data_IF_483296102299
#
_entry.id   IF_483296102299
#
_cell.length_a   1.000
_cell.length_b   1.000
_cell.length_c   1.000
_cell.angle_alpha   90.00
_cell.angle_beta   90.00
_cell.angle_gamma   90.00
#
_symmetry.space_group_name_H-M   'P 1'
#
loop_
_entity.id
_entity.type
_entity.pdbx_description
1 polymer ?
#
# COMPACT_ATOMS: atom_id res chain seq x y z
N UNK A 1 -18.36 -33.73 12.95
CA UNK A 1 -18.82 -33.04 12.52
C UNK A 1 -17.92 -31.56 13.76
N UNK A 2 -17.14 -30.81 13.07
CA UNK A 2 -16.49 -30.10 13.95
C UNK A 2 -17.39 -28.63 13.46
N UNK A 3 -17.72 -28.80 15.03
CA UNK A 3 -18.40 -27.11 15.54
C UNK A 3 -17.74 -26.37 16.11
N UNK A 4 -17.34 -25.03 15.30
CA UNK A 4 -16.84 -24.05 15.61
C UNK A 4 -17.00 -23.77 17.02
N UNK A 5 -16.26 -23.29 18.11
CA UNK A 5 -16.53 -22.94 19.07
C UNK A 5 -17.41 -21.61 19.26
N UNK A 6 -18.51 -21.25 20.06
CA UNK A 6 -19.40 -20.31 19.98
C UNK A 6 -18.62 -18.83 20.98
N UNK A 7 -17.71 -17.92 20.01
CA UNK A 7 -17.47 -16.73 20.86
C UNK A 7 -18.58 -15.52 20.99
N UNK A 8 -18.50 -16.37 22.51
CA UNK A 8 -19.19 -14.61 22.90
C UNK A 8 -17.67 -14.20 24.09
N UNK A 9 -17.19 -13.49 23.52
CA UNK A 9 -16.22 -12.72 24.16
C UNK A 9 -14.99 -12.09 23.00
N UNK A 10 -15.06 -10.74 23.01
CA UNK A 10 -14.21 -10.40 21.94
C UNK A 10 -14.38 -9.90 20.40
N UNK A 11 -15.51 -9.64 19.85
CA UNK A 11 -15.22 -9.02 18.54
C UNK A 11 -14.01 -8.58 18.19
N UNK A 12 -12.81 -9.22 17.54
CA UNK A 12 -12.01 -8.71 16.82
C UNK A 12 -12.70 -7.99 15.58
N UNK A 13 -12.47 -7.02 15.11
CA UNK A 13 -12.81 -6.80 13.76
C UNK A 13 -13.04 -7.87 12.66
N UNK A 14 -13.61 -8.06 11.91
CA UNK A 14 -13.01 -9.26 10.49
C UNK A 14 -12.15 -8.38 10.06
N UNK A 15 -11.14 -8.66 9.75
CA UNK A 15 -10.83 -8.07 8.05
C UNK A 15 -11.31 -7.94 6.66
N UNK A 16 -11.18 -9.19 6.97
CA UNK A 16 -12.42 -9.42 5.73
C UNK A 16 -13.99 -9.83 5.63
N UNK A 17 -14.93 -9.10 4.50
CA UNK A 17 -16.39 -9.43 4.86
C UNK A 17 -16.45 -10.69 5.47
N UNK A 18 -18.04 -11.30 5.97
CA UNK A 18 -18.42 -12.53 6.80
C UNK A 18 -18.15 -13.41 6.20
N UNK A 19 -18.02 -14.39 6.42
CA UNK A 19 -18.23 -15.99 5.58
C UNK A 19 -19.42 -16.58 4.80
N UNK A 20 -20.38 -15.47 5.20
CA UNK A 20 -21.88 -15.53 4.55
C UNK A 20 -21.45 -15.04 3.27
N UNK A 21 -20.81 -13.90 3.38
CA UNK A 21 -20.52 -12.88 2.08
C UNK A 21 -19.45 -13.13 0.93
N UNK A 22 -19.66 -14.41 0.39
CA UNK A 22 -18.38 -14.85 -0.27
C UNK A 22 -18.03 -14.04 -1.46
N UNK A 23 -19.20 -12.99 -2.10
CA UNK A 23 -18.85 -12.18 -2.85
C UNK A 23 -18.30 -10.78 -2.59
N UNK A 24 -18.22 -10.46 -1.28
CA UNK A 24 -16.96 -9.62 -0.98
C UNK A 24 -15.89 -10.08 -0.43
N UNK A 25 -15.97 -11.30 -0.19
CA UNK A 25 -14.32 -12.23 0.03
C UNK A 25 -13.71 -11.88 -1.05
N UNK A 26 -14.52 -12.63 -2.03
CA UNK A 26 -13.87 -12.11 -3.42
C UNK A 26 -13.17 -11.30 -4.04
N UNK A 27 -14.07 -9.92 -4.03
CA UNK A 27 -14.01 -8.82 -4.28
C UNK A 27 -12.58 -8.04 -3.44
N UNK A 28 -12.47 -8.27 -2.07
CA UNK A 28 -11.19 -7.94 -1.16
C UNK A 28 -10.62 -8.44 -2.01
N UNK A 29 -10.03 -9.68 -2.34
CA UNK A 29 -9.10 -10.34 -2.77
C UNK A 29 -8.62 -10.10 -4.14
N UNK A 30 -9.33 -9.19 -4.93
CA UNK A 30 -9.13 -9.23 -6.48
C UNK A 30 -8.54 -7.59 -5.85
N UNK A 31 -9.14 -6.75 -5.07
CA UNK A 31 -8.46 -5.57 -4.63
C UNK A 31 -7.14 -5.72 -4.66
N UNK A 32 -6.90 -7.05 -3.74
CA UNK A 32 -5.18 -6.74 -3.40
C UNK A 32 -4.71 -7.56 -4.03
N UNK A 33 -4.88 -8.17 -5.21
CA UNK A 33 -4.15 -8.84 -6.31
C UNK A 33 -3.99 -7.70 -7.09
N UNK A 34 -4.55 -6.70 -7.43
CA UNK A 34 -4.30 -5.94 -8.47
C UNK A 34 -3.50 -4.77 -7.63
N UNK A 35 -3.54 -4.29 -6.75
CA UNK A 35 -2.77 -3.09 -5.87
C UNK A 35 -1.42 -4.43 -6.00
N UNK A 36 -1.48 -5.50 -5.42
CA UNK A 36 0.32 -6.46 -6.00
C UNK A 36 0.83 -6.32 -7.00
N UNK A 37 -0.04 -6.19 -8.17
CA UNK A 37 0.48 -6.33 -9.49
C UNK A 37 0.45 -5.17 -9.99
N UNK A 38 0.87 -4.13 -9.72
CA UNK A 38 0.25 -2.46 -10.03
C UNK A 38 0.67 -1.01 -9.18
N UNK A 39 0.29 -1.34 -8.09
CA UNK A 39 0.85 -0.21 -6.99
C UNK A 39 2.13 -0.74 -6.94
N UNK A 40 2.45 -1.59 -6.22
CA UNK A 40 3.75 -1.86 -5.50
C UNK A 40 4.79 -2.26 -6.83
N UNK A 41 4.45 -3.06 -7.49
CA UNK A 41 5.50 -2.53 -8.36
C UNK A 41 5.63 -0.86 -9.60
N UNK A 42 5.09 -0.06 -9.57
CA UNK A 42 5.01 1.33 -9.65
C UNK A 42 5.69 1.96 -9.16
N UNK A 43 5.44 1.48 -7.51
CA UNK A 43 6.36 2.44 -5.97
C UNK A 43 7.87 1.96 -6.60
N UNK A 44 7.72 0.51 -6.57
CA UNK A 44 9.50 0.41 -7.25
C UNK A 44 9.69 0.67 -7.96
N UNK A 45 9.08 0.72 -9.21
CA UNK A 45 9.72 0.92 -10.71
C UNK A 45 10.31 3.19 -10.17
N UNK A 46 9.31 3.80 -9.54
CA UNK A 46 9.82 5.21 -9.53
C UNK A 46 10.66 5.29 -8.60
N UNK A 47 10.98 4.29 -7.28
CA UNK A 47 11.82 4.47 -6.66
C UNK A 47 13.30 3.83 -7.33
N UNK A 48 13.41 3.24 -8.08
CA UNK A 48 14.83 2.55 -8.69
C UNK A 48 15.29 3.65 -9.81
N UNK A 49 14.49 3.92 -10.48
CA UNK A 49 14.72 4.87 -11.51
C UNK A 49 15.84 5.95 -11.21
N UNK A 50 16.90 5.87 -12.24
CA UNK A 50 18.07 6.61 -12.13
C UNK A 50 18.16 7.91 -12.73
N UNK A 51 17.61 7.74 -14.04
CA UNK A 51 17.61 8.49 -14.93
C UNK A 51 16.04 9.80 -14.83
N UNK A 52 16.73 11.06 -14.66
CA UNK A 52 15.37 12.17 -15.17
C UNK A 52 14.15 11.88 -15.59
N UNK A 53 14.46 11.48 -16.64
CA UNK A 53 13.52 11.26 -17.66
C UNK A 53 12.60 9.99 -17.25
N UNK A 54 13.20 8.84 -16.75
CA UNK A 54 12.68 7.72 -16.55
C UNK A 54 12.41 8.29 -14.91
N UNK A 55 12.72 8.81 -14.20
CA UNK A 55 11.88 9.85 -12.58
C UNK A 55 10.80 10.34 -13.15
N UNK A 56 10.66 11.08 -14.02
CA UNK A 56 9.48 11.70 -14.05
C UNK A 56 8.18 10.94 -14.70
N UNK A 57 8.48 9.82 -15.65
CA UNK A 57 7.60 9.00 -16.61
C UNK A 57 7.08 8.18 -15.36
N UNK A 58 7.84 7.04 -14.73
CA UNK A 58 7.14 6.25 -13.66
C UNK A 58 6.83 7.41 -12.23
N UNK A 59 6.98 8.37 -11.52
CA UNK A 59 6.46 9.31 -10.97
C UNK A 59 5.06 9.22 -11.40
N UNK A 60 4.76 9.81 -12.43
CA UNK A 60 3.67 9.84 -13.39
C UNK A 60 2.60 8.60 -13.12
N UNK A 61 3.41 7.47 -13.57
CA UNK A 61 2.53 5.79 -13.48
C UNK A 61 1.86 5.58 -12.17
N UNK A 62 2.97 5.78 -10.74
CA UNK A 62 2.77 6.09 -9.51
C UNK A 62 1.62 6.78 -9.26
N UNK A 63 1.61 7.92 -9.84
CA UNK A 63 0.59 8.96 -9.72
C UNK A 63 -0.65 8.27 -9.94
N UNK A 64 -0.68 7.72 -10.72
CA UNK A 64 -1.80 7.16 -11.69
C UNK A 64 -2.06 6.06 -11.05
N UNK A 65 -1.92 5.25 -10.34
CA UNK A 65 -2.02 4.03 -9.85
C UNK A 65 -2.84 4.52 -8.16
N UNK A 66 -2.22 5.32 -7.58
CA UNK A 66 -2.68 6.44 -6.91
C UNK A 66 -4.29 6.58 -6.78
N UNK A 67 -4.32 7.42 -7.74
CA UNK A 67 -5.30 8.30 -7.78
C UNK A 67 -6.54 6.87 -8.64
N UNK A 68 -5.94 5.70 -9.11
CA UNK A 68 -6.63 5.02 -9.44
C UNK A 68 -7.27 4.20 -7.85
N UNK A 69 -6.60 4.23 -7.15
CA UNK A 69 -6.62 3.17 -5.37
C UNK A 69 -7.45 4.19 -4.75
N UNK A 70 -7.73 5.82 -4.76
CA UNK A 70 -8.14 6.53 -4.49
C UNK A 70 -10.06 6.74 -5.06
N UNK A 71 -9.88 6.76 -5.97
CA UNK A 71 -11.24 6.26 -7.13
C UNK A 71 -11.76 4.79 -6.74
N UNK A 72 -11.30 3.56 -6.09
CA UNK A 72 -11.95 2.45 -6.11
C UNK A 72 -12.35 2.72 -4.14
N UNK A 73 -11.93 3.22 -3.75
CA UNK A 73 -12.69 3.27 -2.23
C UNK A 73 -13.92 4.05 -2.04
N UNK A 74 -14.72 3.24 -0.80
CA UNK A 74 -16.09 3.85 -1.27
C UNK A 74 -16.58 5.04 -0.45
N UNK A 75 -16.88 5.75 -1.23
CA UNK A 75 -17.19 7.56 -0.73
C UNK A 75 -17.71 7.71 0.99
N UNK A 76 -18.16 6.84 0.97
CA UNK A 76 -18.57 6.71 2.56
C UNK A 76 -17.09 6.17 3.16
N UNK A 77 -16.48 6.57 4.74
CA UNK A 77 -14.85 6.38 4.79
C UNK A 77 -14.77 6.77 6.46
N UNK A 78 -13.90 6.06 6.74
CA UNK A 78 -12.58 6.69 6.66
C UNK A 78 -11.70 5.39 6.00
N UNK A 79 -12.26 4.59 5.54
CA UNK A 79 -10.97 2.99 5.35
C UNK A 79 -11.72 2.59 4.00
N UNK A 80 -11.27 1.95 3.09
CA UNK A 80 -10.63 1.38 1.66
C UNK A 80 -12.70 0.88 1.78
N UNK A 81 -13.18 0.08 2.38
CA UNK A 81 -14.66 -0.80 2.03
C UNK A 81 -15.37 0.23 3.00
N UNK A 82 -15.28 1.47 3.27
CA UNK A 82 -16.01 2.05 4.44
C UNK A 82 -15.68 2.64 6.01
N UNK A 83 -16.35 2.39 6.74
CA UNK A 83 -16.31 2.63 8.21
C UNK A 83 -15.14 1.60 9.26
N UNK A 84 -14.89 0.80 8.73
CA UNK A 84 -14.33 -0.65 9.48
C UNK A 84 -12.62 -0.66 9.15
N UNK A 85 -11.64 -0.60 9.68
CA UNK A 85 -10.31 -0.90 9.12
C UNK A 85 -10.22 -2.83 8.15
N UNK A 86 -10.09 -2.79 7.26
CA UNK A 86 -10.08 -3.64 6.21
C UNK A 86 -8.52 -4.44 5.77
N UNK A 87 -8.97 -5.33 5.39
CA UNK A 87 -7.61 -6.47 4.44
C UNK A 87 -6.84 -5.79 3.43
N UNK A 88 -7.76 -4.71 2.81
CA UNK A 88 -7.14 -3.95 1.53
C UNK A 88 -6.43 -2.84 2.07
N UNK A 89 -6.74 -2.22 3.26
CA UNK A 89 -6.24 -1.21 4.06
C UNK A 89 -4.95 -1.96 4.13
N UNK A 90 -5.07 -2.83 5.42
CA UNK A 90 -3.60 -3.31 5.97
C UNK A 90 -2.55 -3.63 4.53
N UNK A 91 -2.95 -4.33 3.38
CA UNK A 91 -2.58 -4.72 2.48
C UNK A 91 -1.77 -3.24 1.55
N UNK A 92 -2.03 -2.42 1.41
CA UNK A 92 -1.50 -1.13 0.97
C UNK A 92 -1.39 -0.04 1.59
N UNK A 93 -1.44 -0.20 3.16
CA UNK A 93 -0.54 0.84 4.07
C UNK A 93 0.97 0.79 4.28
N UNK A 94 1.62 -0.01 4.33
CA UNK A 94 2.93 -0.43 4.27
C UNK A 94 3.75 0.26 3.18
N UNK A 95 3.05 0.58 1.97
CA UNK A 95 3.74 1.46 0.70
C UNK A 95 3.08 2.85 0.83
N UNK A 96 1.89 3.07 1.30
CA UNK A 96 1.66 4.49 1.20
C UNK A 96 2.22 4.58 2.20
N UNK A 97 2.29 4.36 3.62
CA UNK A 97 3.47 4.98 4.12
C UNK A 97 4.89 6.01 4.03
N UNK A 98 5.41 4.51 2.86
CA UNK A 98 6.72 4.83 2.26
C UNK A 98 6.36 6.24 1.38
N UNK A 99 5.33 6.85 0.76
CA UNK A 99 5.54 7.42 0.41
C UNK A 99 5.96 8.72 1.39
N UNK A 100 5.34 9.09 2.65
CA UNK A 100 5.53 10.26 3.58
C UNK A 100 7.25 10.10 3.75
N UNK A 101 7.74 9.43 3.49
CA UNK A 101 9.33 9.10 4.22
C UNK A 101 9.83 9.16 3.19
N UNK A 102 9.94 7.68 2.77
CA UNK A 102 10.88 7.19 1.54
C UNK A 102 10.64 7.93 -0.04
N UNK A 103 9.79 8.18 -0.49
CA UNK A 103 9.76 8.09 -1.98
C UNK A 103 9.91 10.22 -1.74
N UNK A 104 9.46 10.41 -0.58
CA UNK A 104 9.70 12.04 -0.46
C UNK A 104 11.58 11.95 -0.36
N UNK A 105 12.16 11.34 0.57
CA UNK A 105 13.75 11.31 1.06
C UNK A 105 14.31 11.11 -0.84
N UNK A 106 13.93 10.09 -1.26
CA UNK A 106 15.18 9.90 -2.37
C UNK A 106 14.55 10.31 -3.57
N UNK A 107 13.15 11.10 -3.85
CA UNK A 107 12.38 11.51 -4.78
C UNK A 107 11.91 12.27 -5.18
N UNK A 108 12.21 13.39 -3.71
CA UNK A 108 11.12 14.70 -3.62
C UNK A 108 9.59 14.19 -4.24
N UNK A 109 9.18 13.54 -3.83
CA UNK A 109 7.97 13.11 -3.97
C UNK A 109 7.11 13.55 -2.69
N UNK A 110 6.09 14.61 -3.30
CA UNK A 110 4.89 14.90 -2.13
C UNK A 110 3.57 15.23 -2.82
N UNK A 111 2.84 14.44 -2.19
CA UNK A 111 1.25 14.67 -2.90
C UNK A 111 0.91 15.78 -2.65
N UNK A 112 0.43 16.83 -3.40
CA UNK A 112 -0.18 17.98 -3.10
C UNK A 112 -1.50 18.27 -1.99
N UNK A 113 -1.38 19.41 -0.86
CA UNK A 113 -2.20 19.04 0.00
C UNK A 113 -3.47 19.17 -0.46
N UNK A 114 -4.22 18.14 -0.61
CA UNK A 114 -5.52 17.84 -1.06
C UNK A 114 -6.51 17.17 -0.01
N UNK A 115 -7.81 17.56 0.30
CA UNK A 115 -8.81 16.76 0.87
C UNK A 115 -9.53 15.65 0.56
N UNK A 116 -8.74 14.89 -0.11
CA UNK A 116 -9.63 13.98 -0.77
C UNK A 116 -9.44 12.82 -0.22
N UNK A 117 -10.04 12.03 -0.90
CA UNK A 117 -10.53 10.72 -0.51
C UNK A 117 -9.26 10.08 -0.02
N UNK A 118 -7.84 9.73 -0.34
CA UNK A 118 -6.24 9.67 -0.21
C UNK A 118 -5.99 10.20 1.15
N UNK A 119 -6.42 11.36 1.21
CA UNK A 119 -5.83 12.10 2.70
C UNK A 119 -6.66 11.86 3.91
N UNK A 120 -8.08 11.63 3.28
CA UNK A 120 -8.69 11.24 4.94
C UNK A 120 -8.44 9.87 5.38
N UNK A 121 -8.32 8.71 4.03
CA UNK A 121 -8.01 7.11 4.11
C UNK A 121 -6.22 7.32 4.60
N UNK A 122 -5.58 8.04 4.39
CA UNK A 122 -4.34 7.71 5.10
C UNK A 122 -4.00 8.07 6.71
N UNK A 123 -4.95 9.26 6.83
CA UNK A 123 -4.74 9.95 8.27
C UNK A 123 -4.81 8.70 9.12
N UNK A 124 -6.40 7.81 8.46
CA UNK A 124 -7.12 7.27 9.48
C UNK A 124 -6.55 5.77 9.37
N UNK A 125 -5.61 5.81 8.36
CA UNK A 125 -5.07 4.47 8.87
C UNK A 125 -3.61 4.45 8.94
N UNK A 126 -3.04 5.56 9.34
CA UNK A 126 -1.37 6.08 9.83
C UNK A 126 -1.72 6.50 11.37
N UNK A 127 -3.28 6.86 11.51
CA UNK A 127 -2.72 7.31 13.56
C UNK A 127 -4.11 5.43 13.58
N UNK A 128 -4.26 4.95 12.60
CA UNK A 128 -4.61 3.24 13.55
C UNK A 128 -3.40 2.53 14.49
N UNK A 129 -4.16 2.51 16.24
CA UNK A 129 -3.20 1.80 16.90
C UNK A 129 -2.17 0.93 16.48
N UNK A 130 -3.35 -0.09 16.02
CA UNK A 130 -2.21 -1.62 15.42
C UNK A 130 -1.43 -0.57 14.15
N UNK A 131 -1.19 -0.28 13.39
CA UNK A 131 -0.44 0.46 12.24
C UNK A 131 0.50 1.02 12.86
N UNK A 132 0.70 2.03 14.16
CA UNK A 132 1.53 2.55 14.59
C UNK A 132 2.57 1.88 15.34
N UNK A 133 1.79 0.89 15.88
CA UNK A 133 2.70 -0.54 16.70
C UNK A 133 4.01 -1.17 15.95
N UNK A 134 3.25 -1.02 14.58
CA UNK A 134 4.60 -1.67 13.08
C UNK A 134 5.35 -0.90 12.99
N UNK A 135 5.36 0.36 13.28
CA UNK A 135 6.21 1.28 12.40
C UNK A 135 7.55 1.20 13.24
N UNK A 136 8.54 1.83 12.44
CA UNK A 136 9.72 1.81 13.04
C UNK A 136 10.39 4.06 12.78
N UNK A 137 11.24 3.63 13.16
CA UNK A 137 11.87 5.64 13.00
C UNK A 137 12.04 5.51 11.73
N UNK A 138 11.72 6.96 11.51
CA UNK A 138 12.36 7.39 9.55
C UNK A 138 13.63 7.31 9.17
N UNK A 139 14.38 7.31 10.34
CA UNK A 139 16.27 6.57 9.86
C UNK A 139 16.44 5.01 9.56
N UNK A 140 15.17 4.02 10.10
CA UNK A 140 15.44 2.87 9.28
C UNK A 140 14.57 2.56 7.88
N UNK A 141 14.00 3.46 7.86
CA UNK A 141 13.27 3.86 6.37
C UNK A 141 13.88 4.02 5.42
N UNK A 142 14.43 5.03 5.52
CA UNK A 142 15.54 5.23 4.79
C UNK A 142 16.34 4.53 4.51
N UNK A 143 17.24 3.93 5.32
CA UNK A 143 18.39 2.98 5.45
C UNK A 143 18.34 2.02 5.07
N UNK A 144 16.66 1.28 5.22
CA UNK A 144 16.61 -0.18 4.64
C UNK A 144 15.80 0.29 2.96
N UNK A 145 15.81 1.15 2.48
CA UNK A 145 15.09 1.21 1.15
C UNK A 145 16.47 1.74 0.23
N UNK A 146 17.49 2.52 1.05
CA UNK A 146 18.89 2.78 0.27
C UNK A 146 19.15 2.25 -1.32
N UNK A 147 19.32 0.82 -0.90
CA UNK A 147 19.68 -0.27 -1.59
C UNK A 147 18.98 -0.21 -3.12
N UNK A 148 17.47 0.12 -2.79
CA UNK A 148 16.32 0.02 -3.72
C UNK A 148 16.78 1.90 -4.74
N UNK A 149 16.53 2.58 -3.46
CA UNK A 149 16.55 3.81 -4.44
C UNK A 149 18.31 4.22 -5.37
N UNK A 150 19.17 3.24 -4.82
CA UNK A 150 20.04 3.91 -5.51
C UNK A 150 20.63 2.67 -6.93
N UNK A 151 19.57 1.36 -7.04
CA UNK A 151 19.09 0.41 -7.63
C UNK A 151 20.75 -0.24 -7.96
N UNK A 152 21.58 -0.88 -6.35
CA UNK A 152 22.42 -1.47 -6.50
C UNK A 152 22.26 -2.59 -7.13
N UNK A 153 23.11 -3.40 -7.70
CA UNK A 153 22.88 -4.67 -8.15
C UNK A 153 22.79 -5.70 -7.16
N UNK A 154 22.05 -6.91 -7.32
CA UNK A 154 22.11 -7.94 -6.30
C UNK A 154 21.63 -7.85 -4.83
N UNK A 155 20.62 -7.05 -5.23
CA UNK A 155 19.90 -6.70 -3.68
C UNK A 155 18.96 -7.39 -3.36
N UNK A 156 18.26 -7.43 -4.04
CA UNK A 156 16.91 -8.13 -3.57
C UNK A 156 16.09 -9.01 -5.19
N UNK A 157 15.86 -10.36 -4.97
CA UNK A 157 14.40 -10.66 -6.16
C UNK A 157 13.66 -9.73 -6.49
N UNK A 158 13.01 -8.70 -5.93
CA UNK A 158 12.16 -7.69 -5.85
C UNK A 158 13.33 -6.86 -7.41
N UNK A 159 14.12 -6.10 -6.68
CA UNK A 159 14.72 -5.45 -7.38
C UNK A 159 15.21 -5.65 -8.98
N UNK A 160 15.49 -7.64 -8.90
CA UNK A 160 16.15 -7.93 -10.23
C UNK A 160 14.85 -8.00 -11.23
N UNK A 161 13.39 -8.17 -10.34
CA UNK A 161 12.03 -8.56 -11.04
C UNK A 161 11.88 -7.04 -11.76
N UNK A 162 11.66 -6.09 -11.03
CA UNK A 162 11.79 -4.58 -11.61
C UNK A 162 12.38 -4.10 -12.70
N UNK A 163 13.29 -4.13 -12.60
CA UNK A 163 14.87 -3.93 -13.33
C UNK A 163 14.50 -4.83 -14.92
N UNK A 164 14.43 -6.05 -14.87
CA UNK A 164 13.55 -6.66 -16.11
C UNK A 164 12.48 -6.73 -16.32
N UNK A 165 11.19 -6.02 -15.89
CA UNK A 165 9.97 -5.63 -16.55
C UNK A 165 9.15 -6.83 -16.03
N UNK A 166 9.44 -7.37 -15.32
CA UNK A 166 8.74 -8.94 -14.70
C UNK A 166 7.51 -8.61 -13.18
N UNK A 167 6.91 -9.58 -13.37
CA UNK A 167 6.01 -9.31 -11.83
C UNK A 167 6.82 -9.80 -10.58
N UNK A 168 6.42 -8.76 -9.46
CA UNK A 168 6.94 -9.32 -7.92
C UNK A 168 6.93 -10.72 -8.16
N UNK A 169 8.13 -11.17 -7.55
CA UNK A 169 7.81 -12.86 -7.26
C UNK A 169 7.20 -12.94 -5.94
#
# INVERSE_FOLDING_TARGET
AYSPPNTSDGQHPLLLPPLSDPYGRARTRLQVDQINRTFVPAFYRFLQAQETAKQIQFGKEFLDELEKFAGAMDPEGPFFSGKELGFVDIMIAPWAFRITNVLKHYRGFELPPTKGRYEKWADAVFSHPAFVATCSTEDLYIDSYARYAENRPGTSQVADAINSGRGLP
#
